data_IF_921724849078
#
_entry.id   IF_921724849078
#
_cell.length_a   1.000
_cell.length_b   1.000
_cell.length_c   1.000
_cell.angle_alpha   90.00
_cell.angle_beta   90.00
_cell.angle_gamma   90.00
#
_symmetry.space_group_name_H-M   'P 1'
#
loop_
_entity.id
_entity.type
_entity.pdbx_description
1 polymer ?
#
# COMPACT_ATOMS: atom_id res chain seq x y z
N UNK A 1 -2.52 -37.97 -18.56
CA UNK A 1 -0.99 -37.51 -19.29
C UNK A 1 -0.19 -37.20 -18.12
N UNK A 2 0.62 -37.98 -17.45
CA UNK A 2 1.18 -38.11 -16.52
C UNK A 2 2.37 -37.32 -16.52
N UNK A 3 2.61 -36.12 -15.79
CA UNK A 3 3.44 -35.41 -14.55
C UNK A 3 4.58 -36.08 -14.30
N UNK A 4 5.65 -36.11 -14.74
CA UNK A 4 6.88 -36.93 -14.55
C UNK A 4 7.14 -36.68 -13.04
N UNK A 5 7.28 -37.50 -12.21
CA UNK A 5 7.53 -37.63 -10.90
C UNK A 5 8.58 -36.51 -10.47
N UNK A 6 9.18 -35.87 -11.16
CA UNK A 6 10.30 -35.10 -11.22
C UNK A 6 9.39 -33.55 -11.19
N UNK A 7 8.87 -33.58 -11.86
CA UNK A 7 7.85 -32.28 -12.27
C UNK A 7 7.19 -31.91 -10.64
N UNK A 8 6.78 -32.95 -10.37
CA UNK A 8 5.93 -32.75 -8.81
C UNK A 8 6.74 -32.71 -7.88
N UNK A 9 7.74 -32.86 -7.55
CA UNK A 9 9.01 -32.81 -6.44
C UNK A 9 9.37 -31.69 -6.39
N UNK A 10 9.73 -30.77 -8.42
CA UNK A 10 10.03 -29.46 -7.88
C UNK A 10 9.29 -28.21 -7.81
N UNK A 11 8.07 -28.75 -7.93
CA UNK A 11 6.48 -27.65 -7.48
C UNK A 11 6.51 -27.65 -5.97
N UNK A 12 6.64 -28.89 -5.23
CA UNK A 12 6.70 -28.93 -4.08
C UNK A 12 7.85 -28.59 -3.44
N UNK A 13 8.81 -28.39 -4.08
CA UNK A 13 10.50 -27.79 -3.30
C UNK A 13 9.80 -26.41 -3.58
N UNK A 14 9.69 -26.09 -4.78
CA UNK A 14 9.20 -24.72 -5.20
C UNK A 14 8.88 -23.91 -4.05
N UNK A 15 7.52 -24.51 -3.80
CA UNK A 15 6.36 -24.05 -2.94
C UNK A 15 7.24 -23.91 -1.56
N UNK A 16 7.54 -24.86 -0.84
CA UNK A 16 7.79 -24.99 0.24
C UNK A 16 8.93 -23.57 0.90
N UNK A 17 9.79 -23.69 -0.43
CA UNK A 17 11.07 -22.46 -0.46
C UNK A 17 10.39 -21.09 -0.78
N UNK A 18 9.40 -20.95 -1.63
CA UNK A 18 9.07 -19.21 -1.71
C UNK A 18 7.62 -18.80 -0.78
N UNK A 19 7.11 -19.98 0.00
CA UNK A 19 6.06 -19.74 0.52
C UNK A 19 6.51 -19.05 2.45
N UNK A 20 8.13 -19.30 2.49
CA UNK A 20 9.25 -18.45 3.34
C UNK A 20 8.89 -17.17 3.40
N UNK A 21 8.69 -16.21 4.82
CA UNK A 21 8.92 -15.00 4.67
C UNK A 21 9.82 -14.58 4.22
N UNK A 22 11.13 -14.85 4.18
CA UNK A 22 12.26 -14.22 3.21
C UNK A 22 12.09 -13.88 2.08
N UNK A 23 11.37 -15.10 1.22
CA UNK A 23 10.58 -14.67 -0.10
C UNK A 23 9.40 -13.83 -0.58
N UNK A 24 8.20 -14.20 0.31
CA UNK A 24 6.90 -14.13 -0.27
C UNK A 24 6.84 -12.48 1.08
N UNK A 25 7.73 -12.19 1.90
CA UNK A 25 7.62 -11.49 3.08
C UNK A 25 6.13 -11.29 3.80
N UNK A 26 5.14 -12.16 3.64
CA UNK A 26 4.31 -12.67 4.61
C UNK A 26 4.73 -13.87 5.77
N UNK A 27 4.17 -13.64 6.95
CA UNK A 27 3.59 -14.59 7.71
C UNK A 27 3.32 -15.76 7.16
N UNK A 28 3.57 -17.44 7.33
CA UNK A 28 2.70 -18.25 7.00
C UNK A 28 1.34 -18.20 7.52
N UNK A 29 1.03 -18.03 8.72
CA UNK A 29 -0.57 -17.88 9.26
C UNK A 29 -1.06 -16.39 7.86
N UNK A 30 -0.50 -15.53 7.50
CA UNK A 30 -1.01 -14.81 6.90
C UNK A 30 -1.47 -14.89 5.59
N UNK A 31 -0.17 -16.03 4.80
CA UNK A 31 -0.43 -16.41 3.76
C UNK A 31 -1.48 -17.20 3.78
N UNK A 32 -1.98 -18.50 4.67
CA UNK A 32 -2.95 -19.20 4.46
C UNK A 32 -4.14 -18.32 4.70
N UNK A 33 -4.43 -17.41 5.52
CA UNK A 33 -5.80 -16.49 5.23
C UNK A 33 -5.61 -15.54 3.65
N UNK A 34 -5.05 -14.98 3.42
CA UNK A 34 -4.91 -14.47 1.76
C UNK A 34 -4.89 -15.74 0.96
N UNK A 35 -4.63 -16.53 1.15
CA UNK A 35 -4.76 -17.86 0.17
C UNK A 35 -6.57 -17.84 0.18
N UNK A 36 -6.97 -18.29 1.55
CA UNK A 36 -8.36 -18.36 1.49
C UNK A 36 -8.87 -17.13 1.12
N UNK A 37 -9.24 -16.43 1.33
CA UNK A 37 -9.49 -15.29 0.96
C UNK A 37 -9.64 -14.66 -0.41
N UNK A 38 -8.71 -15.55 -1.45
CA UNK A 38 -8.80 -15.19 -2.63
C UNK A 38 -9.64 -16.01 -3.18
N UNK A 39 -10.08 -17.20 -2.46
CA UNK A 39 -10.32 -17.83 -3.11
C UNK A 39 -11.82 -17.90 -3.77
N UNK A 40 -12.63 -17.65 -3.49
CA UNK A 40 -13.71 -17.73 -4.30
C UNK A 40 -13.71 -16.54 -5.48
N UNK A 41 -12.79 -15.53 -4.92
CA UNK A 41 -12.51 -14.39 -6.04
C UNK A 41 -12.60 -14.64 -7.31
N UNK A 42 -11.27 -15.47 -6.96
CA UNK A 42 -10.48 -15.95 -8.07
C UNK A 42 -11.26 -17.10 -9.03
N UNK A 43 -12.34 -17.72 -8.17
CA UNK A 43 -13.12 -18.97 -9.22
C UNK A 43 -14.28 -18.38 -9.82
N UNK A 44 -14.96 -17.33 -9.24
CA UNK A 44 -16.10 -16.39 -9.43
C UNK A 44 -15.43 -15.44 -10.85
N UNK A 45 -13.86 -15.20 -11.01
CA UNK A 45 -13.55 -14.55 -12.07
C UNK A 45 -13.21 -15.38 -13.33
N UNK A 46 -12.40 -16.55 -12.95
CA UNK A 46 -12.15 -17.15 -14.12
C UNK A 46 -13.97 -18.03 -14.51
N UNK A 47 -14.45 -17.95 -14.13
CA UNK A 47 -16.12 -18.27 -14.88
C UNK A 47 -16.92 -17.29 -15.13
N UNK A 48 -16.67 -16.11 -15.17
CA UNK A 48 -16.94 -14.91 -15.57
C UNK A 48 -16.45 -15.00 -17.10
N UNK A 49 -14.20 -15.01 -16.96
CA UNK A 49 -13.98 -15.03 -18.13
C UNK A 49 -13.95 -15.98 -19.01
N UNK A 50 -14.55 -17.09 -18.54
CA UNK A 50 -15.21 -18.18 -19.40
C UNK A 50 -16.45 -18.34 -19.79
N UNK A 51 -17.53 -17.63 -19.55
CA UNK A 51 -18.72 -17.24 -20.00
C UNK A 51 -18.61 -16.29 -20.94
N UNK A 52 -18.06 -15.05 -20.81
CA UNK A 52 -18.23 -14.24 -21.99
C UNK A 52 -17.04 -14.99 -23.07
N UNK A 53 -16.14 -15.58 -23.10
CA UNK A 53 -15.30 -16.61 -24.18
C UNK A 53 -16.46 -17.47 -24.83
N UNK A 54 -17.52 -17.88 -24.40
CA UNK A 54 -18.49 -19.34 -24.33
C UNK A 54 -19.56 -18.11 -25.12
N UNK A 55 -19.63 -17.01 -24.70
CA UNK A 55 -20.90 -16.36 -24.96
C UNK A 55 -22.49 -16.53 -24.19
N UNK A 56 -22.15 -17.35 -23.32
CA UNK A 56 -23.05 -17.76 -22.77
C UNK A 56 -22.93 -18.48 -21.48
N UNK A 57 -24.10 -19.43 -20.58
CA UNK A 57 -24.24 -20.26 -19.65
C UNK A 57 -23.53 -21.16 -20.04
N UNK A 58 -23.09 -22.32 -18.97
CA UNK A 58 -22.04 -23.18 -19.11
C UNK A 58 -23.22 -24.28 -19.72
N UNK A 59 -22.54 -25.47 -20.54
CA UNK A 59 -23.46 -26.50 -21.34
C UNK A 59 -22.95 -28.06 -20.92
N UNK A 60 -21.77 -27.92 -20.19
CA UNK A 60 -20.67 -29.17 -19.72
C UNK A 60 -20.79 -29.13 -18.52
N UNK A 61 -20.09 -29.84 -17.61
CA UNK A 61 -19.77 -30.39 -16.31
C UNK A 61 -18.62 -29.33 -16.03
N UNK A 62 -18.51 -29.24 -14.31
CA UNK A 62 -17.13 -28.80 -14.03
C UNK A 62 -15.95 -29.29 -14.62
N UNK A 63 -14.96 -28.80 -14.77
CA UNK A 63 -13.41 -29.39 -14.93
C UNK A 63 -13.13 -30.34 -16.50
N UNK A 64 -14.03 -29.62 -17.47
CA UNK A 64 -13.85 -30.25 -18.87
C UNK A 64 -12.15 -29.62 -19.53
N UNK A 65 -11.78 -28.50 -18.69
CA UNK A 65 -10.92 -27.43 -19.35
C UNK A 65 -9.46 -27.88 -19.14
N UNK A 66 -8.18 -27.54 -20.01
CA UNK A 66 -6.97 -27.72 -19.26
C UNK A 66 -6.76 -27.66 -18.36
N UNK A 67 -5.92 -28.61 -17.89
CA UNK A 67 -5.26 -28.89 -16.22
C UNK A 67 -3.93 -27.65 -15.96
N UNK A 68 -4.99 -26.83 -15.08
CA UNK A 68 -3.88 -26.04 -14.65
C UNK A 68 -2.75 -25.97 -14.23
N UNK A 69 -1.40 -25.87 -15.14
CA UNK A 69 -0.23 -26.20 -14.50
C UNK A 69 0.62 -25.40 -13.03
N UNK A 70 -0.23 -24.38 -13.00
CA UNK A 70 -0.34 -24.05 -11.34
C UNK A 70 -1.25 -23.93 -10.69
N UNK A 71 -1.47 -24.82 -9.92
CA UNK A 71 -2.93 -24.59 -8.80
C UNK A 71 -2.70 -23.58 -7.94
N UNK A 72 -3.98 -23.32 -7.58
CA UNK A 72 -4.49 -21.80 -7.29
C UNK A 72 -3.41 -20.98 -5.94
N UNK A 73 -3.12 -21.86 -5.24
CA UNK A 73 -1.93 -21.49 -4.43
C UNK A 73 -0.59 -20.99 -5.09
N UNK A 74 -0.43 -21.64 -5.96
CA UNK A 74 0.91 -21.70 -6.26
C UNK A 74 0.56 -20.06 -7.25
N UNK A 75 -0.48 -19.57 -7.66
CA UNK A 75 -0.33 -18.88 -8.67
C UNK A 75 -0.44 -17.46 -7.38
N UNK A 76 -1.07 -17.60 -6.62
CA UNK A 76 -1.03 -16.30 -5.54
C UNK A 76 0.48 -16.62 -4.92
N UNK A 77 1.00 -17.59 -4.43
CA UNK A 77 2.48 -17.70 -4.49
C UNK A 77 3.31 -16.74 -5.48
N UNK A 78 3.40 -17.19 -6.35
CA UNK A 78 3.95 -16.29 -7.27
C UNK A 78 4.02 -15.55 -7.62
N UNK A 79 2.73 -14.47 -7.53
CA UNK A 79 2.34 -13.38 -7.68
C UNK A 79 2.66 -12.24 -6.69
N UNK A 80 2.63 -13.13 -5.59
CA UNK A 80 3.31 -12.07 -3.96
C UNK A 80 4.99 -12.40 -4.05
N UNK A 81 5.35 -13.15 -4.39
CA UNK A 81 7.01 -13.18 -4.65
C UNK A 81 7.52 -12.54 -5.81
N UNK A 82 7.06 -12.13 -6.75
CA UNK A 82 7.05 -11.25 -7.90
C UNK A 82 6.84 -9.69 -7.33
N UNK A 83 5.65 -9.57 -6.44
CA UNK A 83 5.36 -8.40 -6.07
C UNK A 83 6.70 -7.73 -4.94
N UNK A 84 6.76 -8.98 -3.95
CA UNK A 84 7.76 -8.52 -3.09
C UNK A 84 9.41 -8.43 -3.59
N UNK A 85 9.97 -8.94 -4.52
CA UNK A 85 11.34 -8.88 -4.82
C UNK A 85 11.66 -8.92 -6.55
N UNK A 86 10.31 -8.44 -7.21
CA UNK A 86 10.53 -8.31 -8.49
C UNK A 86 11.08 -9.16 -9.40
N UNK A 87 11.20 -10.25 -9.31
CA UNK A 87 11.46 -11.60 -9.51
C UNK A 87 11.32 -11.59 -11.23
N UNK A 88 12.34 -11.83 -12.46
CA UNK A 88 11.46 -12.39 -13.67
C UNK A 88 10.89 -13.69 -13.76
N UNK A 89 9.67 -13.00 -14.52
CA UNK A 89 8.78 -14.23 -15.15
C UNK A 89 9.65 -15.66 -15.19
N UNK A 90 10.70 -15.40 -15.61
CA UNK A 90 11.59 -16.44 -16.18
C UNK A 90 11.87 -17.00 -15.23
N UNK A 91 12.79 -16.81 -14.09
CA UNK A 91 13.19 -16.97 -13.40
C UNK A 91 12.12 -18.00 -12.23
N UNK A 92 10.63 -17.42 -11.81
CA UNK A 92 9.91 -17.77 -10.99
C UNK A 92 9.37 -19.05 -12.42
N UNK A 93 9.09 -19.22 -13.23
CA UNK A 93 8.71 -20.28 -14.81
C UNK A 93 9.85 -21.77 -14.29
N UNK A 94 11.39 -21.23 -14.13
CA UNK A 94 12.33 -22.34 -14.34
C UNK A 94 12.28 -23.02 -12.38
N UNK A 95 11.83 -21.83 -11.61
CA UNK A 95 11.91 -22.50 -10.04
C UNK A 95 10.68 -24.07 -10.18
N UNK A 96 9.31 -23.19 -10.91
CA UNK A 96 8.06 -24.29 -11.20
C UNK A 96 8.28 -24.94 -11.93
N UNK A 97 9.37 -25.14 -13.00
CA UNK A 97 9.53 -26.43 -13.63
C UNK A 97 7.85 -25.55 -15.14
N UNK A 98 7.24 -24.61 -15.17
CA UNK A 98 6.42 -24.62 -16.10
C UNK A 98 6.99 -23.53 -16.97
N UNK A 99 5.89 -22.99 -18.00
CA UNK A 99 6.58 -22.15 -18.98
C UNK A 99 6.30 -20.53 -18.60
N UNK A 100 6.90 -19.47 -18.84
CA UNK A 100 6.92 -18.14 -18.85
C UNK A 100 5.75 -17.62 -19.08
N UNK A 101 4.56 -17.80 -20.03
CA UNK A 101 3.56 -17.23 -19.96
C UNK A 101 2.68 -17.88 -18.86
N UNK A 102 2.69 -18.74 -18.39
CA UNK A 102 1.87 -19.86 -17.31
C UNK A 102 2.03 -18.82 -16.00
N UNK A 103 3.46 -18.16 -16.05
CA UNK A 103 3.80 -16.86 -14.76
C UNK A 103 3.00 -15.72 -14.90
N UNK A 104 3.10 -15.81 -15.89
CA UNK A 104 2.75 -14.12 -16.83
C UNK A 104 1.31 -13.96 -16.32
N UNK A 105 0.36 -15.23 -16.51
CA UNK A 105 -0.99 -15.77 -16.71
C UNK A 105 -1.64 -15.25 -14.76
N UNK A 106 -0.82 -16.53 -14.41
CA UNK A 106 -0.80 -16.30 -12.93
C UNK A 106 -1.08 -15.10 -12.14
N UNK A 107 0.15 -13.83 -12.50
CA UNK A 107 0.76 -12.55 -12.07
C UNK A 107 -0.53 -11.81 -12.49
N UNK A 108 -1.48 -11.69 -13.77
CA UNK A 108 -2.37 -10.65 -14.44
C UNK A 108 -3.87 -11.31 -13.93
N UNK A 109 -3.77 -12.73 -13.82
CA UNK A 109 -4.88 -13.12 -12.63
C UNK A 109 -5.50 -12.84 -10.88
N UNK A 110 -3.93 -12.57 -10.42
CA UNK A 110 -4.41 -13.03 -9.49
C UNK A 110 -3.57 -11.18 -8.47
N UNK A 111 -3.35 -10.33 -9.18
CA UNK A 111 -2.89 -8.90 -8.88
C UNK A 111 -3.49 -8.23 -8.58
N UNK A 112 -4.80 -8.32 -9.70
CA UNK A 112 -6.37 -7.21 -9.28
C UNK A 112 -7.18 -7.77 -8.22
N UNK A 113 -7.14 -9.32 -7.95
CA UNK A 113 -7.99 -9.58 -6.35
C UNK A 113 -6.65 -8.92 -5.48
N UNK A 114 -5.61 -8.70 -5.50
CA UNK A 114 -5.22 -8.17 -4.23
C UNK A 114 -5.33 -6.58 -4.29
N UNK A 115 -5.17 -6.18 -5.76
CA UNK A 115 -5.38 -4.76 -5.45
C UNK A 115 -7.00 -3.95 -4.36
N UNK A 116 -8.03 -4.76 -5.04
CA UNK A 116 -9.15 -4.33 -4.78
C UNK A 116 -9.88 -4.44 -3.29
N UNK A 117 -8.44 -5.12 -2.39
CA UNK A 117 -8.85 -5.90 -1.10
C UNK A 117 -9.19 -4.64 -0.47
N UNK A 118 -8.33 -3.20 -0.53
CA UNK A 118 -8.12 -2.16 0.64
C UNK A 118 -7.12 -2.44 1.10
N UNK A 119 -7.47 -2.03 2.40
CA UNK A 119 -6.12 -2.11 3.73
C UNK A 119 -7.11 -1.82 5.18
N UNK A 120 -6.56 -3.02 5.57
CA UNK A 120 -7.07 -3.68 6.53
C UNK A 120 -7.48 -2.66 7.73
N UNK A 121 -8.17 -2.95 8.71
CA UNK A 121 -8.42 -1.89 9.73
C UNK A 121 -7.72 -2.49 10.70
N UNK A 122 -6.71 -1.36 11.86
CA UNK A 122 -6.45 -2.50 12.68
C UNK A 122 -7.36 -2.85 13.76
N UNK A 123 -7.17 -3.81 14.34
CA UNK A 123 -7.82 -4.13 15.65
C UNK A 123 -9.11 -4.67 15.33
N UNK A 124 -9.22 -4.73 13.81
CA UNK A 124 -10.63 -4.50 13.69
C UNK A 124 -10.86 -5.58 12.84
N UNK A 125 -10.68 -7.14 12.73
CA UNK A 125 -10.60 -8.18 11.68
C UNK A 125 -11.49 -8.34 10.87
N UNK A 126 -11.37 -8.33 9.30
CA UNK A 126 -12.74 -8.64 8.43
C UNK A 126 -12.95 -7.13 8.06
N UNK A 127 -12.62 -6.09 8.66
CA UNK A 127 -13.03 -4.66 8.06
C UNK A 127 -11.73 -4.39 7.01
N UNK A 128 -12.20 -3.56 6.09
CA UNK A 128 -11.53 -2.96 5.06
C UNK A 128 -11.48 -1.88 4.42
N UNK A 129 -10.72 -1.03 4.50
CA UNK A 129 -11.25 0.66 3.86
C UNK A 129 -10.79 0.41 2.55
N UNK A 130 -11.61 0.85 1.36
CA UNK A 130 -11.43 0.65 0.29
C UNK A 130 -10.96 2.17 -0.39
N UNK A 131 -11.77 2.96 -0.15
CA UNK A 131 -12.16 4.41 -0.53
C UNK A 131 -11.71 5.41 0.32
N UNK A 132 -10.73 6.87 0.02
CA UNK A 132 -10.66 8.13 0.90
C UNK A 132 -11.42 7.99 2.22
N UNK A 133 -13.01 8.16 1.51
CA UNK A 133 -14.28 8.42 2.18
C UNK A 133 -14.12 7.53 3.83
N UNK A 134 -13.81 5.84 3.27
CA UNK A 134 -13.90 5.08 4.31
C UNK A 134 -12.47 5.34 5.36
N UNK A 135 -11.54 5.93 5.05
CA UNK A 135 -10.63 6.11 5.85
C UNK A 135 -10.93 7.52 6.67
N UNK A 136 -12.04 8.27 6.06
CA UNK A 136 -11.92 9.71 7.04
C UNK A 136 -12.80 9.51 8.02
N UNK A 137 -14.56 8.15 7.22
CA UNK A 137 -15.40 7.93 8.52
C UNK A 137 -14.37 7.08 9.76
N UNK A 138 -13.49 6.33 9.19
CA UNK A 138 -12.95 5.06 10.37
C UNK A 138 -12.33 6.42 11.51
N UNK A 139 -11.84 7.06 10.72
CA UNK A 139 -10.90 8.55 11.74
C UNK A 139 -11.80 9.23 12.68
N UNK A 140 -12.91 9.32 11.82
CA UNK A 140 -13.84 10.05 12.73
C UNK A 140 -14.23 8.71 13.86
N UNK A 141 -14.77 8.13 13.61
CA UNK A 141 -15.50 6.89 14.56
C UNK A 141 -14.79 6.37 15.60
N UNK A 142 -13.27 6.30 15.09
CA UNK A 142 -12.25 6.06 16.29
C UNK A 142 -11.41 6.91 16.63
N UNK A 143 -11.33 7.85 16.60
CA UNK A 143 -10.67 9.24 16.83
C UNK A 143 -9.30 9.24 16.32
N UNK A 144 -9.10 8.72 15.30
CA UNK A 144 -7.47 8.48 15.10
C UNK A 144 -7.09 9.72 14.16
N UNK A 145 -6.18 10.27 14.75
CA UNK A 145 -5.60 11.96 13.70
C UNK A 145 -4.86 10.65 12.72
N UNK A 146 -4.65 11.08 11.58
CA UNK A 146 -4.27 11.15 10.28
C UNK A 146 -2.85 11.47 10.23
N UNK A 147 -2.14 10.94 9.79
CA UNK A 147 -0.36 10.81 9.24
C UNK A 147 -0.70 10.60 7.79
N UNK A 148 -0.07 12.04 6.99
CA UNK A 148 -0.28 11.95 5.47
C UNK A 148 1.17 12.65 5.26
N UNK A 149 1.55 11.83 4.30
CA UNK A 149 2.47 12.00 3.73
C UNK A 149 2.93 11.67 2.05
N UNK A 150 3.65 12.00 1.33
CA UNK A 150 3.66 11.76 0.20
C UNK A 150 5.21 10.85 -0.30
N UNK A 151 4.79 9.97 -1.28
CA UNK A 151 6.34 9.07 -1.81
C UNK A 151 6.19 9.38 -3.32
N UNK A 152 7.69 9.18 -3.80
CA UNK A 152 7.65 9.38 -5.24
C UNK A 152 8.43 7.66 -5.21
N UNK A 153 7.99 7.12 -6.46
CA UNK A 153 8.67 5.69 -6.94
C UNK A 153 8.93 5.90 -8.49
N UNK A 154 10.11 5.67 -8.53
CA UNK A 154 10.99 5.75 -9.83
C UNK A 154 9.99 4.74 -11.08
N UNK A 155 9.58 5.59 -11.83
CA UNK A 155 8.58 4.54 -12.97
C UNK A 155 9.52 4.39 -14.86
N UNK A 156 8.72 4.07 -15.42
CA UNK A 156 9.32 3.73 -16.87
C UNK A 156 9.07 5.28 -17.50
N UNK A 157 10.41 5.53 -18.58
CA UNK A 157 10.10 7.03 -18.84
C UNK A 157 9.34 6.85 -20.28
N UNK A 158 8.26 7.77 -20.76
CA UNK A 158 7.56 7.44 -22.17
C UNK A 158 8.27 7.40 -23.16
N UNK A 159 8.26 6.40 -23.85
CA UNK A 159 8.97 6.41 -25.42
C UNK A 159 8.96 7.77 -25.97
N UNK A 160 9.95 8.25 -26.64
CA UNK A 160 10.70 9.61 -27.59
C UNK A 160 9.30 9.74 -28.39
N UNK A 161 8.77 10.93 -28.33
CA UNK A 161 7.78 11.30 -29.56
C UNK A 161 6.34 11.44 -28.56
N UNK A 162 6.35 10.77 -27.63
CA UNK A 162 4.67 10.50 -26.81
C UNK A 162 4.53 11.88 -25.97
N UNK A 163 2.90 12.65 -26.09
CA UNK A 163 2.44 13.40 -25.39
C UNK A 163 2.92 12.91 -23.42
N UNK A 164 2.80 13.95 -23.04
CA UNK A 164 3.07 13.72 -21.29
C UNK A 164 4.29 13.35 -21.23
N UNK A 165 5.52 12.99 -21.91
CA UNK A 165 6.84 12.40 -21.87
C UNK A 165 7.64 13.13 -20.30
N UNK A 166 7.23 14.60 -20.39
CA UNK A 166 7.79 15.44 -19.08
C UNK A 166 6.27 15.58 -18.15
N UNK A 167 5.10 14.89 -18.02
CA UNK A 167 4.93 15.22 -16.61
C UNK A 167 5.00 14.35 -15.42
N UNK A 168 6.13 13.15 -16.24
CA UNK A 168 6.18 12.24 -14.95
C UNK A 168 7.93 12.90 -14.35
N UNK A 169 8.67 13.66 -14.89
CA UNK A 169 10.09 14.20 -14.46
C UNK A 169 9.72 14.90 -13.48
N UNK A 170 9.99 14.45 -12.34
CA UNK A 170 9.97 14.97 -10.81
C UNK A 170 11.14 16.08 -10.89
N UNK A 171 10.81 17.21 -10.61
CA UNK A 171 11.89 18.40 -10.15
C UNK A 171 12.53 17.96 -8.81
N UNK A 172 12.29 17.36 -7.82
CA UNK A 172 12.85 17.11 -6.45
C UNK A 172 13.78 15.42 -6.99
N UNK A 173 13.30 14.47 -7.30
CA UNK A 173 13.97 13.57 -7.41
C UNK A 173 15.02 13.55 -9.24
N UNK A 174 14.50 14.67 -9.37
CA UNK A 174 15.40 14.58 -10.94
C UNK A 174 15.43 13.44 -12.09
N UNK A 175 13.91 13.08 -11.99
CA UNK A 175 13.99 11.40 -12.37
C UNK A 175 12.40 11.67 -13.04
N UNK A 176 12.11 9.94 -13.61
CA UNK A 176 11.12 9.72 -14.16
C UNK A 176 9.91 9.08 -12.83
N UNK A 177 9.29 10.18 -12.09
CA UNK A 177 8.87 9.31 -10.69
C UNK A 177 7.01 9.08 -10.73
N UNK A 178 6.29 8.10 -10.32
CA UNK A 178 5.15 8.42 -9.90
C UNK A 178 4.73 8.68 -8.72
N UNK A 179 4.14 10.18 -8.34
CA UNK A 179 4.00 10.12 -7.19
C UNK A 179 2.64 9.72 -6.55
N UNK A 180 2.78 8.86 -4.75
CA UNK A 180 1.81 8.32 -3.91
C UNK A 180 1.61 9.40 -2.99
N UNK A 181 0.31 9.38 -2.33
CA UNK A 181 -0.28 9.79 -1.18
C UNK A 181 0.01 8.42 -0.10
N UNK A 182 0.64 8.09 1.19
CA UNK A 182 0.08 7.11 2.14
C UNK A 182 -0.09 8.41 3.02
N UNK A 183 -1.38 7.48 3.71
CA UNK A 183 -2.23 8.03 5.17
C UNK A 183 -1.83 6.49 5.98
N UNK A 184 -1.27 6.75 7.14
CA UNK A 184 -1.53 5.92 8.49
C UNK A 184 -1.73 7.12 9.52
N UNK A 185 -1.99 5.86 10.86
CA UNK A 185 -2.57 6.44 12.19
C UNK A 185 -1.15 6.63 13.20
N UNK A 186 -1.48 6.85 14.62
CA UNK A 186 -0.24 7.61 15.37
C UNK A 186 0.37 6.42 15.61
N UNK A 187 0.45 5.31 15.48
CA UNK A 187 1.06 4.15 15.59
C UNK A 187 1.81 3.81 13.94
N UNK A 188 1.65 4.44 12.68
CA UNK A 188 2.43 4.01 11.50
C UNK A 188 2.04 2.94 11.11
N UNK A 189 0.43 2.74 11.58
CA UNK A 189 0.09 1.33 10.53
C UNK A 189 -0.74 2.36 9.26
N UNK A 190 -0.44 1.21 8.60
CA UNK A 190 -1.11 2.14 7.07
C UNK A 190 -2.87 1.85 6.92
N UNK A 191 -3.43 2.84 6.63
CA UNK A 191 -5.01 3.17 6.94
C UNK A 191 -5.09 3.32 5.15
N UNK A 192 -4.45 3.96 4.19
CA UNK A 192 -4.09 4.02 2.91
C UNK A 192 -3.26 4.67 2.22
N UNK A 193 -2.88 3.98 0.75
CA UNK A 193 -1.79 4.60 0.05
C UNK A 193 -2.05 4.24 -1.38
N UNK A 194 -2.08 5.32 -2.50
CA UNK A 194 -2.31 5.31 -3.35
C UNK A 194 -2.40 7.05 -4.25
N UNK A 195 -3.56 7.35 -5.09
CA UNK A 195 -3.33 8.41 -5.82
C UNK A 195 -2.50 8.39 -6.82
N UNK A 196 -2.11 7.65 -7.78
CA UNK A 196 -0.57 7.53 -8.52
C UNK A 196 -0.60 8.60 -9.95
N UNK A 197 0.03 9.76 -9.36
CA UNK A 197 -0.16 11.11 -9.64
C UNK A 197 1.27 10.89 -10.54
N UNK A 198 1.74 11.99 -12.01
CA UNK A 198 3.08 12.02 -12.82
C UNK A 198 3.41 13.02 -11.74
N UNK A 199 5.15 12.42 -11.61
CA UNK A 199 6.38 13.25 -10.74
C UNK A 199 6.35 14.45 -10.81
N UNK A 200 5.77 15.39 -12.01
CA UNK A 200 6.09 16.73 -12.15
C UNK A 200 5.19 17.36 -11.16
N UNK A 201 3.56 16.74 -10.80
CA UNK A 201 2.70 17.37 -10.44
C UNK A 201 2.99 17.91 -8.78
N UNK A 202 2.56 18.89 -8.52
CA UNK A 202 2.58 19.41 -7.19
C UNK A 202 2.16 18.99 -6.45
N UNK A 203 2.76 18.45 -5.12
CA UNK A 203 1.88 18.09 -3.77
C UNK A 203 0.41 18.61 -3.26
N UNK A 204 0.42 19.98 -3.58
CA UNK A 204 -0.59 21.08 -3.24
C UNK A 204 -1.51 20.63 -3.94
N UNK A 205 -1.34 20.76 -5.50
CA UNK A 205 -2.51 20.05 -6.68
C UNK A 205 -2.69 18.96 -6.45
N UNK A 206 -1.92 18.08 -6.43
CA UNK A 206 -2.49 16.61 -5.90
C UNK A 206 -3.28 16.27 -4.77
N UNK A 207 -3.46 17.10 -3.39
CA UNK A 207 -4.00 16.20 -2.64
C UNK A 207 -5.95 16.85 -2.88
N UNK A 208 -5.44 18.04 -3.88
CA UNK A 208 -7.52 18.60 -3.91
C UNK A 208 -7.57 17.84 -5.09
N UNK A 209 -6.65 17.21 -5.77
CA UNK A 209 -6.89 15.98 -7.34
C UNK A 209 -7.72 14.90 -6.44
N UNK A 210 -7.34 14.78 -5.14
CA UNK A 210 -7.28 13.68 -4.76
C UNK A 210 -8.53 13.14 -3.44
N UNK A 211 -9.36 14.38 -3.52
CA UNK A 211 -10.40 14.15 -2.60
C UNK A 211 -10.12 14.43 -1.06
N UNK A 212 -9.15 14.99 -0.78
CA UNK A 212 -8.55 14.87 0.79
C UNK A 212 -9.25 16.18 1.03
N UNK A 213 -9.14 17.26 0.39
CA UNK A 213 -9.96 18.58 0.80
C UNK A 213 -11.16 18.52 1.21
N UNK A 214 -12.00 17.56 -0.20
CA UNK A 214 -13.15 17.69 0.21
C UNK A 214 -13.79 16.72 1.34
N UNK A 215 -13.02 15.51 1.91
CA UNK A 215 -13.12 14.84 2.91
C UNK A 215 -12.46 15.12 4.17
N UNK A 216 -11.64 16.13 4.09
CA UNK A 216 -12.05 17.09 5.68
C UNK A 216 -13.01 18.21 5.31
N UNK A 217 -13.71 18.82 4.38
CA UNK A 217 -14.97 19.03 4.68
C UNK A 217 -16.11 18.35 5.18
N UNK A 218 -16.05 17.32 4.91
CA UNK A 218 -17.34 16.70 4.98
C UNK A 218 -16.72 16.18 6.58
N UNK A 219 -15.55 16.18 7.15
CA UNK A 219 -15.44 15.36 8.57
C UNK A 219 -14.50 16.50 9.13
N UNK A 220 -14.88 17.04 9.68
CA UNK A 220 -14.32 18.46 10.69
C UNK A 220 -13.76 18.35 11.53
N UNK A 221 -14.05 17.06 12.42
CA UNK A 221 -13.87 16.15 13.71
C UNK A 221 -12.31 15.63 13.57
N UNK A 222 -11.98 15.26 12.01
CA UNK A 222 -10.57 14.85 12.06
C UNK A 222 -9.79 15.39 12.01
N UNK A 223 -8.58 15.11 12.24
CA UNK A 223 -7.37 15.82 12.59
C UNK A 223 -6.44 15.00 11.85
N UNK A 224 -4.95 15.70 11.23
CA UNK A 224 -4.02 15.07 10.30
C UNK A 224 -2.73 15.98 10.88
N UNK A 225 -1.47 15.65 10.78
CA UNK A 225 -0.43 15.75 10.64
C UNK A 225 0.29 15.48 9.18
N UNK A 226 1.06 16.59 8.53
CA UNK A 226 1.35 16.29 7.23
C UNK A 226 2.96 17.20 7.33
N UNK A 227 3.46 16.70 6.21
CA UNK A 227 5.14 17.34 5.58
C UNK A 227 5.12 18.79 5.47
N UNK A 228 5.80 19.90 5.57
CA UNK A 228 6.04 20.97 5.22
C UNK A 228 5.44 21.18 3.85
N UNK A 229 5.54 19.91 2.82
CA UNK A 229 5.07 20.09 1.28
C UNK A 229 4.11 19.99 1.19
N UNK A 230 2.56 19.88 2.31
CA UNK A 230 1.60 20.07 2.64
C UNK A 230 0.72 21.47 2.90
N UNK A 231 2.01 22.07 3.61
CA UNK A 231 1.64 23.94 4.45
C UNK A 231 0.52 24.51 3.23
N UNK A 232 0.04 24.32 2.43
CA UNK A 232 -1.27 24.95 1.81
C UNK A 232 -2.53 23.90 1.94
N UNK A 233 -2.36 22.81 2.47
CA UNK A 233 -3.58 22.23 3.16
C UNK A 233 -3.39 22.65 4.37
N UNK A 234 -2.85 22.71 5.12
CA UNK A 234 -2.41 23.06 6.56
C UNK A 234 -2.96 24.49 6.85
N UNK A 235 -3.12 25.96 5.56
CA UNK A 235 -3.77 26.61 5.79
C UNK A 235 -5.09 26.82 5.62
N UNK A 236 -5.60 26.00 4.36
CA UNK A 236 -7.04 25.91 4.10
C UNK A 236 -7.20 24.96 5.06
N UNK A 237 -7.13 24.55 5.67
CA UNK A 237 -7.87 23.41 7.03
C UNK A 237 -7.26 24.02 8.38
N UNK A 238 -6.92 25.16 9.05
CA UNK A 238 -6.30 24.84 9.99
C UNK A 238 -6.61 24.80 11.73
N UNK A 239 -7.81 24.28 11.29
CA UNK A 239 -8.40 23.63 12.85
C UNK A 239 -8.20 21.89 12.87
N UNK A 240 -8.06 21.43 11.53
CA UNK A 240 -8.04 20.27 11.02
C UNK A 240 -6.76 20.21 10.93
N UNK A 241 -5.85 20.32 10.25
CA UNK A 241 -4.12 20.11 9.54
C UNK A 241 -3.56 20.54 10.20
N UNK A 242 -2.28 19.97 10.54
CA UNK A 242 -1.22 20.57 11.45
C UNK A 242 0.37 20.04 9.63
N UNK A 243 0.43 21.21 9.96
CA UNK A 243 2.18 20.85 9.09
C UNK A 243 3.21 21.58 10.63
N UNK A 244 4.25 21.64 10.17
CA UNK A 244 5.28 22.16 11.23
C UNK A 244 5.07 23.54 11.07
N UNK A 245 5.99 23.88 12.74
CA UNK A 245 5.76 25.38 12.61
C UNK A 245 6.73 25.96 11.18
N UNK A 246 6.62 27.38 11.06
CA UNK A 246 7.30 28.54 10.14
C UNK A 246 8.62 28.48 10.50
N UNK A 247 9.63 28.40 10.19
CA UNK A 247 10.98 28.71 10.37
C UNK A 247 10.69 30.49 10.40
N UNK A 248 11.46 31.18 11.74
CA UNK A 248 11.63 32.36 12.08
C UNK A 248 12.15 32.81 11.25
N UNK A 249 11.83 34.26 10.78
CA UNK A 249 12.70 35.15 9.82
C UNK A 249 14.56 35.58 10.90
N UNK A 250 14.72 35.86 9.87
CA UNK A 250 16.31 36.08 10.50
C UNK A 250 16.25 37.21 12.16
N UNK A 251 17.16 36.62 13.07
CA UNK A 251 17.63 37.81 13.68
C UNK A 251 16.32 37.72 15.14
N UNK A 252 15.58 36.60 15.11
CA UNK A 252 14.64 36.50 16.27
C UNK A 252 15.37 36.34 17.25
N UNK A 253 15.05 36.44 18.55
CA UNK A 253 15.32 36.25 19.95
C UNK A 253 15.64 34.58 20.24
N UNK A 254 17.31 34.42 21.33
CA UNK A 254 17.48 32.93 21.45
C UNK A 254 16.48 31.95 21.59
N UNK A 255 15.85 32.46 22.73
CA UNK A 255 14.79 32.09 23.29
C UNK A 255 13.13 31.15 22.53
N UNK A 256 12.82 31.88 21.67
CA UNK A 256 11.91 31.98 20.20
C UNK A 256 12.76 30.94 19.28
N UNK A 257 13.74 30.75 19.51
CA UNK A 257 14.71 30.21 18.41
C UNK A 257 14.08 28.73 18.65
N UNK A 258 14.70 28.53 20.74
CA UNK A 258 14.94 27.39 20.81
C UNK A 258 12.97 26.56 21.05
N UNK A 259 12.03 27.50 21.15
CA UNK A 259 10.01 27.22 21.37
C UNK A 259 10.11 26.79 20.02
N UNK A 260 10.74 27.56 18.62
CA UNK A 260 10.49 26.88 17.45
C UNK A 260 11.14 25.72 17.00
N UNK A 261 12.44 25.29 17.56
CA UNK A 261 12.86 24.10 17.84
C UNK A 261 12.36 22.84 18.13
N UNK A 262 11.94 23.38 19.05
CA UNK A 262 11.26 22.10 20.56
C UNK A 262 9.65 21.98 19.49
N UNK A 263 9.23 23.09 18.81
CA UNK A 263 7.91 22.95 18.51
C UNK A 263 8.07 22.10 17.19
N UNK A 264 9.01 22.21 16.55
CA UNK A 264 9.73 21.77 14.96
C UNK A 264 9.38 20.02 15.58
N UNK A 265 10.59 19.91 16.69
CA UNK A 265 11.14 18.68 16.85
C UNK A 265 9.15 17.80 17.25
N UNK A 266 8.62 18.11 18.04
CA UNK A 266 7.44 17.33 18.47
C UNK A 266 6.21 17.13 16.89
N UNK A 267 6.46 18.18 16.28
CA UNK A 267 5.93 17.87 14.72
C UNK A 267 6.49 16.75 14.41
N UNK A 268 7.67 16.83 13.91
CA UNK A 268 8.34 16.17 13.09
C UNK A 268 8.26 14.54 13.71
N UNK A 269 8.40 14.39 15.04
CA UNK A 269 8.32 13.32 16.04
C UNK A 269 7.18 12.58 15.77
N UNK A 270 5.75 13.47 16.22
CA UNK A 270 4.63 12.27 15.55
C UNK A 270 4.52 12.67 14.55
N UNK A 271 4.77 12.76 13.45
CA UNK A 271 4.90 12.13 12.03
C UNK A 271 5.59 11.45 11.61
N UNK A 272 6.64 10.95 12.28
CA UNK A 272 7.61 9.83 11.57
C UNK A 272 7.18 8.45 11.45
N UNK A 273 5.97 8.21 12.32
CA UNK A 273 4.92 7.28 12.33
C UNK A 273 5.03 7.29 10.65
N UNK A 274 4.19 7.83 9.95
CA UNK A 274 4.22 7.75 8.20
C UNK A 274 5.21 7.18 7.44
N UNK A 275 6.33 8.08 7.78
CA UNK A 275 8.20 7.65 7.25
C UNK A 275 8.29 6.54 7.59
N UNK A 276 8.15 5.66 8.84
CA UNK A 276 8.05 4.16 8.93
C UNK A 276 7.02 3.83 8.43
N UNK A 277 5.76 3.93 7.86
CA UNK A 277 4.72 3.30 7.05
C UNK A 277 5.60 3.52 5.13
N UNK A 278 5.80 4.38 5.05
CA UNK A 278 6.90 4.37 3.47
C UNK A 278 8.08 3.33 3.55
N UNK A 279 8.67 3.37 4.77
CA UNK A 279 9.86 2.59 4.61
C UNK A 279 9.53 1.56 4.14
N UNK A 280 8.41 0.92 4.94
CA UNK A 280 7.98 -0.63 4.77
C UNK A 280 7.30 -0.69 3.49
N UNK A 281 6.64 -0.13 3.03
CA UNK A 281 6.23 -0.10 1.32
C UNK A 281 7.67 -0.68 1.14
N UNK A 282 8.23 0.52 0.86
CA UNK A 282 9.46 0.65 0.26
C UNK A 282 10.39 -0.64 0.59
N UNK A 283 10.06 -1.45 1.66
CA UNK A 283 10.85 -2.78 1.56
C UNK A 283 10.29 -3.63 0.37
N UNK A 284 9.57 -3.30 -0.42
CA UNK A 284 8.98 -4.18 -1.52
C UNK A 284 9.59 -3.49 -2.84
N UNK A 285 9.89 -4.41 -3.75
CA UNK A 285 10.85 -3.83 -4.71
C UNK A 285 10.35 -2.74 -5.93
N UNK A 286 8.85 -2.98 -6.20
CA UNK A 286 8.70 -2.80 -7.15
C UNK A 286 8.28 -1.13 -6.55
N UNK A 287 8.14 -0.94 -5.06
CA UNK A 287 7.68 0.81 -4.48
C UNK A 287 8.86 1.45 -4.50
N UNK A 288 10.18 0.59 -4.83
CA UNK A 288 12.04 1.23 -4.73
C UNK A 288 11.87 2.06 -6.01
N UNK A 289 11.50 0.47 -7.00
CA UNK A 289 11.86 1.12 -8.50
C UNK A 289 11.02 0.37 -9.61
N UNK A 290 10.28 0.82 -10.17
CA UNK A 290 9.41 0.28 -10.63
C UNK A 290 9.69 -0.11 -11.99
N UNK A 291 9.81 -1.63 -12.58
CA UNK A 291 10.28 -2.32 -13.53
C UNK A 291 9.58 -2.58 -14.42
N UNK A 292 8.34 -2.27 -14.48
CA UNK A 292 6.92 -3.27 -15.39
C UNK A 292 6.78 -1.79 -16.57
N UNK A 293 5.20 -1.86 -16.91
CA UNK A 293 4.73 -0.78 -17.69
C UNK A 293 4.11 -0.25 -16.43
N UNK A 294 4.23 1.46 -16.56
CA UNK A 294 3.58 1.88 -15.95
C UNK A 294 2.09 1.97 -15.63
N UNK A 295 1.11 1.77 -16.60
CA UNK A 295 -0.15 1.67 -16.98
C UNK A 295 -0.33 0.79 -15.77
N UNK A 296 0.35 -0.41 -15.66
CA UNK A 296 0.10 -1.27 -14.19
C UNK A 296 0.42 -0.97 -13.01
N UNK A 297 1.47 0.07 -12.83
CA UNK A 297 1.60 0.57 -11.71
C UNK A 297 0.73 0.50 -10.38
N UNK A 298 -0.14 1.30 -10.68
CA UNK A 298 -1.10 1.63 -9.65
C UNK A 298 -1.75 0.70 -9.04
N UNK A 299 -2.34 -0.39 -9.93
CA UNK A 299 -2.90 -1.54 -9.16
C UNK A 299 -1.85 -2.41 -8.77
N UNK A 300 -0.31 -2.75 -9.52
CA UNK A 300 0.74 -2.66 -8.77
C UNK A 300 0.96 -2.33 -7.24
N UNK A 301 0.86 -1.53 -6.81
CA UNK A 301 0.82 -0.50 -5.69
C UNK A 301 0.26 -0.94 -5.00
N UNK A 302 -1.18 -0.86 -5.33
CA UNK A 302 -2.47 -0.91 -4.41
C UNK A 302 -2.59 -2.70 -3.57
N UNK A 303 -2.29 -3.26 -4.91
CA UNK A 303 -1.96 -4.72 -4.00
C UNK A 303 -1.00 -4.91 -3.33
N UNK A 304 0.55 -4.53 -3.35
CA UNK A 304 1.19 -4.32 -1.94
C UNK A 304 1.06 -3.43 -1.33
N UNK A 305 0.25 -2.13 -1.05
CA UNK A 305 -0.13 -1.60 -0.07
C UNK A 305 -1.06 -2.50 0.71
N UNK A 306 -2.51 -2.72 -0.25
CA UNK A 306 -3.20 -3.85 0.79
C UNK A 306 -1.91 -5.18 1.80
N UNK A 307 -1.22 -5.70 1.45
CA UNK A 307 -0.42 -6.62 1.75
C UNK A 307 0.29 -5.97 3.00
N UNK A 308 1.10 -4.67 2.67
CA UNK A 308 1.86 -4.42 4.16
C UNK A 308 0.88 -3.96 4.59
N UNK A 309 -0.60 -3.12 4.48
CA UNK A 309 -1.50 -2.78 5.51
C UNK A 309 -2.37 -4.36 6.58
N UNK A 310 -2.02 -5.14 5.57
CA UNK A 310 -2.61 -6.36 6.01
C UNK A 310 -1.94 -7.11 7.16
N UNK A 311 -0.33 -6.95 7.44
CA UNK A 311 0.92 -6.56 8.19
C UNK A 311 0.97 -5.83 9.28
N UNK A 312 0.37 -4.54 8.84
CA UNK A 312 0.46 -3.50 9.63
C UNK A 312 -0.39 -3.34 10.71
N UNK A 313 -1.47 -3.76 10.62
CA UNK A 313 -3.12 -3.48 11.36
C UNK A 313 -2.69 -4.76 12.52
N UNK A 314 -1.82 -6.18 12.07
CA UNK A 314 -1.60 -7.07 13.32
C UNK A 314 -0.89 -6.75 14.39
N UNK A 315 0.05 -5.39 14.44
CA UNK A 315 0.76 -4.88 15.43
C UNK A 315 -0.05 -4.22 16.75
N UNK A 316 0.29 -4.76 17.66
CA UNK A 316 -0.69 -4.33 18.96
C UNK A 316 -0.28 -2.86 18.68
N UNK A 317 -1.48 -2.23 19.27
CA UNK A 317 -1.61 -0.68 19.50
C UNK A 317 -0.75 -0.42 20.82
N UNK A 318 0.52 0.09 20.43
CA UNK A 318 0.93 1.21 21.48
C UNK A 318 0.30 1.91 22.19
N UNK A 319 -0.39 1.36 23.22
CA UNK A 319 -1.16 3.21 23.81
C UNK A 319 0.14 3.82 24.56
N UNK A 320 -0.10 4.79 24.49
CA UNK A 320 1.15 5.87 25.06
C UNK A 320 0.46 5.56 26.66
N UNK A 321 1.41 4.90 27.04
CA UNK A 321 1.00 5.40 28.38
C UNK A 321 0.70 6.98 28.58
N UNK A 322 -0.48 7.39 29.64
CA UNK A 322 -0.22 8.91 30.03
C UNK A 322 1.12 9.13 30.76
N UNK A 323 1.85 9.77 30.60
CA UNK A 323 2.92 10.40 31.33
C UNK A 323 2.46 11.14 32.31
N UNK A 324 0.78 11.68 32.31
CA UNK A 324 0.38 12.11 33.56
C UNK A 324 0.63 11.67 35.14
N UNK A 325 1.32 11.69 35.83
CA UNK A 325 1.38 11.35 37.00
C UNK A 325 -0.04 11.61 38.06
N UNK A 326 -0.73 11.22 37.81
CA UNK A 326 -1.87 11.24 38.70
C UNK A 326 -1.80 10.97 39.94
N UNK A 327 -1.76 11.86 41.14
CA UNK A 327 -1.37 12.16 42.18
C UNK A 327 -2.15 10.72 43.06
N UNK A 328 -1.94 9.56 43.50
CA UNK A 328 -2.16 8.75 44.02
C UNK A 328 -2.12 8.87 45.60
N UNK A 329 -2.52 10.14 45.99
CA UNK A 329 -3.43 10.39 46.83
C UNK A 329 -4.65 11.84 47.53
N UNK A 330 -5.88 11.22 48.15
CA UNK A 330 -6.29 12.40 48.52
C UNK A 330 -6.49 11.61 50.48
N UNK A 331 -4.90 12.39 51.14
CA UNK A 331 -5.26 12.16 52.53
C UNK A 331 -6.49 12.56 52.81
N UNK A 332 -7.03 12.41 53.24
CA UNK A 332 -8.74 12.65 53.98
C UNK A 332 -7.73 13.35 55.71
N UNK A 333 -7.77 14.58 56.42
CA UNK A 333 -8.33 15.43 57.29
C UNK A 333 -9.44 16.54 57.20
#
# INVERSE_FOLDING_TARGET
MAARVGDVVTHYRARAALSHPAFCGLERAHLVVLIQELADPWLGRCESELRERRGGERKRAAGAGPDHKLVFTDRVLVTVVHLRLQLPHAALAELYGVSRPTVTRAIHEIRPLLAVRGFAVPDRPGIRLRTLADVFAYAKAEGVELRIDGTETQVRRPPAGRPGRKAFVSGKKKQNTAKTTTISDGSGRLLWSGADRPGRMHDQTAMRTEGIAEQLCLYPQVKAKVDEGYRGLANDFPNQVQAPPRKPKDKVPLGENYAWREARRRQSSARICVEHTIGEEKKWRPLQRYLGRRDSYAETHAAIAGLVSDRAARRPTRRHTSTELVPAWKAAC
#
